data_IF_832024021876
#
_entry.id   IF_832024021876
#
_cell.length_a   1.000
_cell.length_b   1.000
_cell.length_c   1.000
_cell.angle_alpha   90.00
_cell.angle_beta   90.00
_cell.angle_gamma   90.00
#
_symmetry.space_group_name_H-M   'P 1'
#
loop_
_entity.id
_entity.type
_entity.pdbx_description
1 polymer ?
#
# COMPACT_ATOMS: atom_id res chain seq x y z
N UNK A 1 8.56 4.72 8.26
CA UNK A 1 7.70 3.69 7.04
C UNK A 1 6.20 3.40 7.83
N UNK A 2 6.07 3.79 9.06
CA UNK A 2 5.01 3.05 9.82
C UNK A 2 3.62 3.81 9.62
N UNK A 3 3.77 5.26 8.71
CA UNK A 3 2.81 6.10 8.83
C UNK A 3 2.19 5.38 6.92
N UNK A 4 3.03 4.83 6.45
CA UNK A 4 2.40 4.55 5.34
C UNK A 4 2.00 3.06 4.95
N UNK A 5 2.18 2.60 6.25
CA UNK A 5 1.74 0.44 6.49
C UNK A 5 0.10 0.88 7.00
N UNK A 6 0.13 1.77 7.55
CA UNK A 6 -1.41 1.85 7.99
C UNK A 6 -2.02 2.97 7.11
N UNK A 7 -1.90 3.61 6.23
CA UNK A 7 -2.28 4.32 5.34
C UNK A 7 -3.51 3.49 4.19
N UNK A 8 -3.39 2.30 4.80
CA UNK A 8 -4.64 1.42 3.39
C UNK A 8 -6.10 1.94 3.66
N UNK A 9 -6.63 2.37 5.00
CA UNK A 9 -7.79 1.87 4.96
C UNK A 9 -8.26 3.73 4.28
N UNK A 10 -8.04 4.65 4.46
CA UNK A 10 -7.44 5.90 4.15
C UNK A 10 -8.12 5.28 2.76
N UNK A 11 -6.79 5.35 1.29
CA UNK A 11 -7.35 5.18 0.43
C UNK A 11 -8.81 4.40 -0.10
N UNK A 12 -9.18 3.43 0.58
CA UNK A 12 -10.40 3.03 0.51
C UNK A 12 -11.67 3.85 1.15
N UNK A 13 -11.96 4.41 2.51
CA UNK A 13 -12.82 4.75 2.73
C UNK A 13 -12.96 6.59 2.10
N UNK A 14 -12.81 6.86 1.04
CA UNK A 14 -13.24 8.19 0.61
C UNK A 14 -13.34 8.22 -0.91
N UNK A 15 -14.00 9.69 -1.17
CA UNK A 15 -14.48 9.38 -2.52
C UNK A 15 -13.50 9.81 -3.46
N UNK A 16 -12.85 11.00 -2.93
CA UNK A 16 -12.39 11.74 -3.25
C UNK A 16 -10.85 12.18 -3.03
N UNK A 17 -9.75 12.63 -3.58
CA UNK A 17 -8.60 12.38 -3.73
C UNK A 17 -7.90 13.08 -2.73
N UNK A 18 -8.63 14.48 -2.76
CA UNK A 18 -8.43 15.92 -1.92
C UNK A 18 -8.63 15.10 -0.30
N UNK A 19 -9.42 14.73 -0.01
CA UNK A 19 -9.96 13.53 1.35
C UNK A 19 -8.92 12.85 1.43
N UNK A 20 -8.49 12.26 0.92
CA UNK A 20 -7.60 10.79 0.57
C UNK A 20 -6.36 11.48 1.27
N UNK A 21 -5.77 12.68 0.09
CA UNK A 21 -4.80 12.95 0.79
C UNK A 21 -4.28 13.95 2.28
N UNK A 22 -5.54 14.66 2.35
CA UNK A 22 -5.41 15.11 3.99
C UNK A 22 -5.57 14.22 5.21
N UNK A 23 -6.61 13.05 4.72
CA UNK A 23 -6.60 12.61 6.25
C UNK A 23 -5.37 11.30 6.41
N UNK A 24 -5.08 11.01 4.86
CA UNK A 24 -3.45 10.38 4.73
C UNK A 24 -2.16 11.22 5.59
N UNK A 25 -2.46 12.56 5.70
CA UNK A 25 -1.71 13.07 6.47
C UNK A 25 -1.80 13.49 7.76
N UNK A 26 -3.42 13.74 8.53
CA UNK A 26 -3.37 13.46 9.82
C UNK A 26 -3.14 12.59 10.43
N UNK A 27 -3.44 11.35 9.75
CA UNK A 27 -3.13 10.18 10.20
C UNK A 27 -1.55 10.29 10.09
N UNK A 28 -0.82 10.66 9.54
CA UNK A 28 0.83 10.39 9.43
C UNK A 28 1.48 11.59 10.58
N UNK A 29 0.97 12.41 10.75
CA UNK A 29 1.42 13.61 11.67
C UNK A 29 1.06 13.53 13.38
N UNK A 30 0.66 12.22 13.47
CA UNK A 30 0.71 12.11 14.72
C UNK A 30 1.62 11.30 15.45
N UNK A 31 2.30 10.45 14.71
CA UNK A 31 3.29 9.70 15.15
C UNK A 31 4.70 10.12 14.31
N UNK A 32 4.50 10.73 13.02
CA UNK A 32 5.55 10.71 11.92
C UNK A 32 5.79 12.33 10.89
N UNK A 33 4.79 13.08 12.36
CA UNK A 33 5.37 14.27 11.50
C UNK A 33 6.71 14.91 11.59
N UNK A 34 6.74 14.16 9.54
CA UNK A 34 7.97 14.34 8.69
C UNK A 34 7.73 14.40 7.98
N UNK A 35 8.22 15.57 6.47
CA UNK A 35 7.75 15.54 5.07
C UNK A 35 7.59 14.00 4.43
N UNK A 36 8.95 13.79 4.63
CA UNK A 36 8.87 12.23 3.97
C UNK A 36 8.00 11.09 4.54
N UNK A 37 7.84 11.08 5.71
CA UNK A 37 6.58 10.53 6.72
C UNK A 37 4.66 10.72 6.37
N UNK A 38 5.00 11.76 5.98
CA UNK A 38 3.60 12.55 5.37
C UNK A 38 3.44 11.87 3.65
N UNK A 39 4.15 12.25 3.47
CA UNK A 39 4.54 12.19 1.97
C UNK A 39 4.16 10.59 1.57
N UNK A 40 5.19 9.80 2.42
CA UNK A 40 4.97 7.92 2.34
C UNK A 40 3.57 7.35 2.50
N UNK A 41 2.44 7.88 3.56
CA UNK A 41 1.26 7.93 4.00
C UNK A 41 0.23 8.31 2.77
N UNK A 42 0.50 9.79 2.12
CA UNK A 42 0.03 10.23 1.37
C UNK A 42 0.24 9.36 -0.29
N UNK A 43 1.43 9.05 -0.56
CA UNK A 43 1.76 8.37 -1.59
C UNK A 43 0.79 6.97 -1.82
N UNK A 44 1.13 6.24 -0.61
CA UNK A 44 0.04 5.13 -0.37
C UNK A 44 -1.57 5.14 -0.97
N UNK A 45 -2.06 6.07 0.40
CA UNK A 45 -3.05 6.19 0.47
C UNK A 45 -3.44 6.23 -1.35
N UNK A 46 -3.00 7.17 -1.69
CA UNK A 46 -3.43 7.95 -3.01
C UNK A 46 -3.64 6.37 -4.18
N UNK A 47 -2.30 5.60 -4.22
CA UNK A 47 -2.16 4.87 -4.99
C UNK A 47 -3.34 3.66 -4.86
N UNK A 48 -4.19 3.53 -3.49
CA UNK A 48 -4.96 2.33 -3.59
C UNK A 48 -6.13 3.10 -4.11
N UNK A 49 -6.42 4.40 -3.38
CA UNK A 49 -7.62 5.38 -3.99
C UNK A 49 -7.62 5.49 -5.86
N UNK A 50 -6.54 5.69 -6.07
CA UNK A 50 -6.56 5.35 -7.89
C UNK A 50 -6.46 3.85 -8.31
N UNK A 51 -5.99 2.93 -7.65
CA UNK A 51 -6.41 1.84 -8.50
C UNK A 51 -8.14 1.08 -7.98
N UNK A 52 -8.58 1.53 -6.78
CA UNK A 52 -10.05 1.46 -6.67
C UNK A 52 -10.80 2.11 -7.71
N UNK A 53 -10.42 2.82 -7.91
CA UNK A 53 -11.07 4.03 -8.92
C UNK A 53 -11.14 3.33 -10.54
N UNK A 54 -9.97 2.07 -10.41
CA UNK A 54 -9.91 0.82 -11.94
C UNK A 54 -8.77 2.10 -13.10
N UNK A 55 -7.51 2.84 -12.12
CA UNK A 55 -6.59 3.47 -12.78
C UNK A 55 -5.86 2.34 -13.60
N UNK A 56 -5.24 2.67 -14.37
CA UNK A 56 -3.91 1.30 -14.91
C UNK A 56 -2.95 1.46 -14.44
N UNK A 57 -2.42 0.38 -14.08
CA UNK A 57 -0.79 0.90 -13.75
C UNK A 57 -0.30 1.85 -14.07
N UNK A 58 -0.07 2.07 -15.23
CA UNK A 58 0.62 2.90 -15.82
C UNK A 58 0.23 4.66 -15.79
N UNK A 59 -1.33 4.68 -15.35
CA UNK A 59 -1.81 5.53 -14.86
C UNK A 59 -1.37 5.93 -13.23
N UNK A 60 -1.11 5.02 -12.55
CA UNK A 60 -1.36 4.81 -10.84
C UNK A 60 0.42 5.68 -11.20
N UNK A 61 1.40 4.97 -11.66
CA UNK A 61 2.82 5.13 -11.45
C UNK A 61 3.16 6.84 -11.76
N UNK A 62 2.38 7.22 -12.94
CA UNK A 62 2.65 8.42 -13.31
C UNK A 62 2.24 9.53 -12.11
N UNK A 63 1.11 9.41 -11.66
CA UNK A 63 0.16 10.31 -10.88
C UNK A 63 1.10 10.06 -9.54
N UNK A 64 1.73 8.78 -9.11
CA UNK A 64 2.53 8.86 -7.88
C UNK A 64 3.67 9.66 -8.20
N UNK A 65 4.40 9.21 -9.37
CA UNK A 65 5.75 10.25 -9.70
C UNK A 65 5.64 11.26 -9.98
N UNK A 66 4.56 12.15 -10.51
CA UNK A 66 4.64 12.98 -10.84
C UNK A 66 4.12 14.41 -9.32
N UNK A 67 3.43 13.61 -8.75
CA UNK A 67 2.90 14.00 -7.28
C UNK A 67 3.96 13.96 -5.88
N UNK A 68 3.78 13.12 -5.92
CA UNK A 68 5.41 12.83 -4.91
C UNK A 68 6.75 12.59 -5.09
N UNK A 69 7.52 12.82 -6.45
CA UNK A 69 8.39 12.99 -7.16
C UNK A 69 9.32 11.70 -6.75
N UNK A 70 8.79 10.33 -6.43
CA UNK A 70 9.08 9.05 -6.36
C UNK A 70 9.48 8.75 -7.79
N UNK A 71 11.04 8.19 -7.71
CA UNK A 71 11.34 7.55 -8.75
C UNK A 71 11.23 6.26 -8.61
N UNK A 72 10.14 5.53 -9.72
CA UNK A 72 9.93 4.13 -9.72
C UNK A 72 10.37 4.07 -11.14
N UNK A 73 11.22 4.23 -11.87
CA UNK A 73 11.98 4.08 -13.10
C UNK A 73 13.02 2.63 -12.79
N UNK A 74 12.74 1.53 -11.98
CA UNK A 74 13.52 0.29 -11.52
C UNK A 74 12.52 -0.51 -11.65
N UNK A 75 13.67 -2.00 -11.64
CA UNK A 75 12.99 -3.03 -11.59
C UNK A 75 13.33 -4.09 -10.06
N UNK A 76 12.48 -4.23 -9.62
CA UNK A 76 13.15 -5.60 -8.35
C UNK A 76 14.34 -6.09 -8.53
N UNK A 77 14.53 -6.32 -10.05
CA UNK A 77 15.71 -7.69 -10.13
C UNK A 77 17.25 -6.48 -10.33
N UNK A 78 16.81 -5.39 -10.74
CA UNK A 78 17.97 -4.31 -10.28
C UNK A 78 18.44 -4.13 -9.38
N UNK A 79 17.20 -4.07 -8.11
CA UNK A 79 17.52 -3.63 -6.72
C UNK A 79 18.00 -4.67 -5.43
N UNK A 80 17.47 -6.07 -5.90
CA UNK A 80 17.63 -7.28 -5.17
C UNK A 80 18.53 -7.77 -4.61
N UNK A 81 20.13 -7.31 -5.35
CA UNK A 81 21.09 -7.64 -5.41
C UNK A 81 22.06 -7.28 -3.72
N UNK A 82 21.24 -5.97 -3.54
CA UNK A 82 21.69 -4.26 -3.11
C UNK A 82 20.80 -3.63 -2.27
N UNK A 83 19.38 -4.51 -2.17
CA UNK A 83 18.27 -3.65 -1.27
C UNK A 83 18.62 -4.10 0.13
N UNK A 84 18.40 -3.50 1.07
CA UNK A 84 18.68 -3.80 2.91
C UNK A 84 17.70 -3.35 3.14
N UNK A 85 17.63 -3.44 4.78
CA UNK A 85 16.61 -3.26 5.69
C UNK A 85 16.48 -1.80 5.32
N UNK A 86 15.54 -0.84 5.70
CA UNK A 86 15.02 0.83 5.69
C UNK A 86 14.12 0.80 6.23
N UNK A 87 13.98 1.68 7.24
CA UNK A 87 12.91 1.75 8.11
C UNK A 87 12.21 3.76 7.44
N UNK A 88 12.90 3.69 6.76
CA UNK A 88 12.29 5.04 6.39
C UNK A 88 10.94 4.96 4.96
N UNK A 89 10.14 6.13 4.75
CA UNK A 89 9.17 5.96 3.56
C UNK A 89 9.65 5.83 2.07
N UNK A 90 11.02 6.75 2.05
CA UNK A 90 11.56 6.88 1.34
C UNK A 90 12.52 5.32 0.60
N UNK A 91 12.87 4.72 1.43
CA UNK A 91 13.66 3.44 1.19
C UNK A 91 12.55 2.10 1.38
N UNK A 92 10.77 2.31 1.21
CA UNK A 92 10.48 1.18 1.35
C UNK A 92 9.22 1.70 0.44
N UNK A 93 8.30 3.19 0.65
CA UNK A 93 7.33 2.95 -0.69
C UNK A 93 7.34 2.99 -2.17
N UNK A 94 8.35 3.57 -2.24
CA UNK A 94 8.51 2.75 -3.90
C UNK A 94 8.78 2.06 -4.23
N UNK A 95 9.50 0.88 -3.28
CA UNK A 95 9.76 -0.42 -3.33
C UNK A 95 8.27 -1.25 -3.68
N UNK A 96 8.04 -0.65 -2.50
CA UNK A 96 6.35 -1.41 -2.32
C UNK A 96 5.37 -1.30 -3.86
N UNK A 97 5.84 0.00 -4.30
CA UNK A 97 4.67 0.56 -5.35
C UNK A 97 5.16 -0.38 -6.63
N UNK A 98 6.40 -0.35 -6.96
CA UNK A 98 6.86 -1.03 -8.00
C UNK A 98 6.90 -2.80 -7.90
N UNK A 99 6.89 -3.30 -6.91
CA UNK A 99 6.54 -4.70 -6.50
C UNK A 99 4.87 -4.91 -6.85
N UNK A 100 3.88 -3.51 -6.88
CA UNK A 100 2.64 -3.83 -6.91
C UNK A 100 2.55 -3.44 -8.49
N UNK A 101 3.58 -2.64 -9.29
CA UNK A 101 3.80 -2.53 -10.74
C UNK A 101 3.95 -3.54 -11.53
N UNK A 102 4.98 -4.36 -10.97
CA UNK A 102 5.21 -5.49 -11.77
C UNK A 102 4.65 -6.91 -11.52
N UNK A 103 3.55 -6.84 -10.69
CA UNK A 103 2.53 -8.02 -10.30
C UNK A 103 2.04 -8.67 -10.90
N UNK A 104 1.42 -9.65 -11.46
CA UNK A 104 -0.01 -10.39 -12.29
C UNK A 104 -1.24 -10.00 -11.84
N UNK A 105 -0.72 -10.53 -10.31
CA UNK A 105 -2.11 -10.48 -8.97
C UNK A 105 -1.54 -10.17 -7.49
N UNK A 106 -2.76 -10.54 -6.72
CA UNK A 106 -2.37 -10.21 -5.76
C UNK A 106 -1.39 -11.27 -4.99
N UNK A 107 -1.17 -12.62 -5.13
CA UNK A 107 -0.10 -13.51 -4.48
C UNK A 107 1.01 -12.69 -5.12
N UNK A 108 1.07 -12.85 -6.48
CA UNK A 108 2.46 -12.52 -7.01
C UNK A 108 2.85 -11.32 -6.66
N UNK A 109 2.10 -10.20 -6.03
CA UNK A 109 2.37 -9.00 -5.61
C UNK A 109 2.87 -8.86 -4.26
N UNK A 110 2.54 -9.36 -3.35
CA UNK A 110 3.13 -10.40 -2.06
C UNK A 110 4.52 -10.90 -2.27
N UNK A 111 4.15 -11.93 -2.99
CA UNK A 111 5.63 -12.65 -3.65
C UNK A 111 6.74 -11.97 -3.83
N UNK A 112 6.82 -10.72 -4.80
CA UNK A 112 7.44 -9.37 -5.20
C UNK A 112 7.89 -8.99 -3.98
N UNK A 113 7.27 -8.23 -3.44
CA UNK A 113 7.14 -7.69 -1.93
C UNK A 113 8.18 -8.12 -0.99
N UNK A 114 8.13 -9.26 -0.84
CA UNK A 114 9.11 -10.14 -0.04
C UNK A 114 10.45 -10.32 -0.43
N UNK A 115 10.34 -10.80 -2.00
CA UNK A 115 11.44 -11.44 -2.39
C UNK A 115 12.87 -10.35 -2.75
N UNK A 116 12.06 -9.47 -2.23
CA UNK A 116 13.60 -7.68 -2.20
C UNK A 116 14.44 -8.16 -0.58
N UNK A 117 13.47 -8.82 0.34
CA UNK A 117 14.14 -8.95 1.21
C UNK A 117 13.99 -7.39 2.21
N UNK A 118 14.67 -6.89 3.02
CA UNK A 118 14.71 -5.90 3.70
C UNK A 118 13.46 -6.04 4.72
N UNK A 119 13.25 -4.82 4.74
CA UNK A 119 11.79 -4.65 6.07
C UNK A 119 10.55 -5.14 5.30
N UNK A 120 10.65 -6.35 4.76
CA UNK A 120 9.46 -6.92 4.09
C UNK A 120 8.06 -7.60 4.43
N UNK A 121 8.10 -6.95 5.32
CA UNK A 121 6.46 -6.88 6.36
C UNK A 121 5.70 -5.61 5.88
N UNK A 122 6.72 -4.57 5.94
CA UNK A 122 6.37 -3.55 5.35
C UNK A 122 6.12 -3.09 4.33
N UNK A 123 6.66 -3.60 3.56
CA UNK A 123 7.16 -3.89 2.20
C UNK A 123 5.29 -4.01 1.49
N UNK A 124 5.43 -5.84 1.84
CA UNK A 124 3.94 -6.48 1.92
C UNK A 124 3.07 -5.77 2.25
N UNK A 125 2.83 -5.09 3.24
CA UNK A 125 1.56 -4.99 3.77
C UNK A 125 1.58 -3.44 2.29
N UNK A 126 2.25 -2.16 2.35
CA UNK A 126 1.94 -1.56 1.25
C UNK A 126 1.63 -1.79 -0.24
N UNK A 127 2.04 -2.86 -0.54
CA UNK A 127 1.87 -3.38 -2.08
C UNK A 127 0.69 -4.25 -1.62
N UNK A 128 0.27 -4.75 -0.38
CA UNK A 128 -0.85 -5.86 -0.56
C UNK A 128 -2.02 -4.86 -0.80
N UNK A 129 -1.88 -3.62 0.52
CA UNK A 129 -3.02 -2.50 0.25
C UNK A 129 -3.46 -2.14 -1.06
N UNK A 130 -2.26 -2.01 -2.06
CA UNK A 130 -2.25 -1.41 -3.14
C UNK A 130 -2.78 -2.50 -3.97
N UNK A 131 -2.60 -3.99 -3.98
CA UNK A 131 -2.76 -5.16 -5.05
C UNK A 131 -4.26 -5.44 -4.62
N UNK A 132 -4.54 -5.64 -3.51
CA UNK A 132 -6.05 -6.09 -3.37
C UNK A 132 -7.12 -5.14 -3.53
N UNK A 133 -6.97 -3.60 -3.55
CA UNK A 133 -7.95 -2.42 -4.29
C UNK A 133 -7.86 -2.98 -5.98
N UNK A 134 -6.68 -3.13 -6.66
CA UNK A 134 -6.51 -3.28 -7.81
C UNK A 134 -7.08 -4.32 -8.52
N UNK A 135 -6.21 -5.44 -7.77
CA UNK A 135 -7.18 -6.77 -8.32
C UNK A 135 -8.70 -7.29 -7.67
N UNK A 136 -9.04 -6.93 -6.82
CA UNK A 136 -10.14 -7.10 -5.93
C UNK A 136 -10.83 -8.48 -5.90
N UNK A 137 -9.40 -9.32 -5.63
CA UNK A 137 -9.67 -10.78 -5.65
C UNK A 137 -8.36 -11.12 -4.63
N UNK A 138 -8.65 -11.64 -3.48
CA UNK A 138 -7.35 -12.02 -2.58
C UNK A 138 -7.74 -13.49 -2.43
N UNK A 139 -6.54 -14.68 -2.88
CA UNK A 139 -7.00 -15.70 -3.16
C UNK A 139 -7.37 -16.09 -1.59
N UNK A 140 -8.71 -17.12 -1.61
CA UNK A 140 -9.37 -17.60 -0.37
C UNK A 140 -8.25 -17.94 0.54
N UNK A 141 -7.66 -18.82 0.39
CA UNK A 141 -6.52 -19.71 1.02
C UNK A 141 -5.74 -18.81 1.85
N UNK A 142 -5.15 -17.65 1.56
CA UNK A 142 -4.18 -16.42 1.67
C UNK A 142 -5.70 -16.10 3.27
N UNK A 143 -6.76 -15.38 2.86
CA UNK A 143 -7.80 -14.99 3.69
C UNK A 143 -8.20 -15.55 4.85
N UNK A 144 -8.37 -17.23 4.47
CA UNK A 144 -8.87 -18.39 5.47
C UNK A 144 -7.64 -18.46 6.65
N UNK A 145 -6.41 -18.11 5.85
CA UNK A 145 -5.02 -18.08 7.18
C UNK A 145 -4.97 -17.02 7.87
N UNK A 146 -5.42 -15.64 7.17
CA UNK A 146 -4.81 -14.41 7.78
C UNK A 146 -6.04 -14.40 9.32
N UNK A 147 -7.69 -14.88 8.50
CA UNK A 147 -8.60 -14.65 9.57
C UNK A 147 -8.42 -15.71 10.97
N UNK A 148 -7.89 -17.17 10.47
CA UNK A 148 -7.22 -17.92 11.21
C UNK A 148 -5.99 -17.52 12.70
N UNK A 149 -5.26 -16.34 11.93
CA UNK A 149 -4.39 -16.02 12.86
C UNK A 149 -4.89 -14.58 13.84
N UNK A 150 -5.49 -13.74 13.13
CA UNK A 150 -6.15 -12.64 13.71
C UNK A 150 -7.09 -12.31 14.93
N UNK A 151 -6.92 -11.85 15.93
CA UNK A 151 -7.85 -11.61 16.88
C UNK A 151 -8.78 -11.14 16.98
N UNK A 152 -9.72 -11.97 17.36
CA UNK A 152 -11.40 -11.54 16.83
C UNK A 152 -11.97 -9.87 16.56
N UNK A 153 -11.43 -9.64 17.34
CA UNK A 153 -11.84 -8.24 17.98
C UNK A 153 -11.02 -7.18 16.29
N UNK A 154 -10.15 -7.80 15.72
CA UNK A 154 -9.60 -7.15 14.45
C UNK A 154 -10.45 -7.38 13.73
N UNK A 155 -10.82 -8.43 13.22
CA UNK A 155 -11.91 -9.21 12.15
C UNK A 155 -13.41 -8.54 12.62
N UNK A 156 -13.83 -8.19 13.79
CA UNK A 156 -15.15 -7.31 13.96
C UNK A 156 -14.76 -6.00 13.45
N UNK A 157 -13.57 -5.14 13.61
CA UNK A 157 -13.02 -3.85 13.28
C UNK A 157 -13.12 -4.06 11.52
N UNK A 158 -12.44 -5.10 10.90
CA UNK A 158 -12.58 -4.95 9.92
C UNK A 158 -13.82 -4.92 9.06
N UNK A 159 -14.94 -5.88 9.79
CA UNK A 159 -16.10 -6.33 8.89
C UNK A 159 -16.88 -4.92 9.41
N UNK A 160 -16.75 -4.45 10.11
CA UNK A 160 -17.65 -3.04 10.28
C UNK A 160 -17.07 -1.76 9.19
N UNK A 161 -15.39 -1.86 9.35
CA UNK A 161 -14.80 -0.91 8.48
C UNK A 161 -16.19 -1.60 6.57
N UNK A 162 -15.53 -2.62 6.43
CA UNK A 162 -16.35 -3.07 5.07
C UNK A 162 -17.62 -2.81 4.83
N UNK A 163 -18.95 -2.93 5.83
CA UNK A 163 -20.10 -2.33 5.92
C UNK A 163 -20.29 -1.01 5.84
N UNK A 164 -19.94 -0.39 6.60
CA UNK A 164 -19.46 1.05 6.57
C UNK A 164 -19.14 1.74 4.96
N UNK A 165 -17.89 1.48 4.54
CA UNK A 165 -16.94 1.81 3.30
C UNK A 165 -17.69 1.08 1.68
N UNK A 166 -18.39 0.01 1.92
CA UNK A 166 -19.19 -0.75 0.77
C UNK A 166 -17.83 -1.35 -0.06
N UNK A 167 -17.35 -2.43 0.39
CA UNK A 167 -16.50 -2.98 -0.71
C UNK A 167 -17.10 -4.35 -1.25
N UNK A 168 -18.50 -3.65 -2.15
CA UNK A 168 -18.84 -4.39 -2.82
C UNK A 168 -18.06 -4.70 -4.35
#
# INVERSE_FOLDING_TARGET
NGSAMRASAVGFAFNDIETVMEVAKQSAEVTHNHPEGIKGAQATATAIFLAKQGKSKQEIKDYITQTFDYNLDFTLDEIRPTYKFDVTCQGSVPQAIVAFLESSDFENAIRLAISIGGDSDTIACITGGIASAFYKQIPTEIMDFVVDKLPSEYIEIMNKFDEQYDRK
#
